data_IF_841469631443
#
_entry.id   IF_841469631443
#
_cell.length_a   1.000
_cell.length_b   1.000
_cell.length_c   1.000
_cell.angle_alpha   90.00
_cell.angle_beta   90.00
_cell.angle_gamma   90.00
#
_symmetry.space_group_name_H-M   'P 1'
#
loop_
_entity.id
_entity.type
_entity.pdbx_description
1 polymer ?
#
# COMPACT_ATOMS: atom_id res chain seq x y z
N UNK A 1 35.41 4.79 11.90
CA UNK A 1 34.47 3.92 12.80
C UNK A 1 33.71 4.43 13.40
N UNK A 2 33.55 5.48 14.23
CA UNK A 2 32.25 6.33 14.48
C UNK A 2 31.50 6.76 13.65
N UNK A 3 31.77 7.10 12.50
CA UNK A 3 30.72 7.37 11.08
C UNK A 3 29.95 6.20 10.85
N UNK A 4 30.09 5.10 11.05
CA UNK A 4 29.30 4.26 10.76
C UNK A 4 27.54 4.24 11.50
N UNK A 5 27.65 4.80 13.47
CA UNK A 5 26.61 4.91 13.94
C UNK A 5 25.59 5.60 13.16
N UNK A 6 26.65 7.03 12.85
CA UNK A 6 25.19 8.01 12.31
C UNK A 6 24.47 7.25 11.28
N UNK A 7 24.82 6.54 10.30
CA UNK A 7 23.32 6.31 9.73
C UNK A 7 22.71 5.16 9.96
N UNK A 8 23.16 4.44 11.25
CA UNK A 8 22.40 3.61 12.17
C UNK A 8 21.46 4.61 12.64
N UNK A 9 21.31 5.59 13.41
CA UNK A 9 20.78 6.45 13.84
C UNK A 9 19.50 7.00 13.61
N UNK A 10 20.20 7.13 12.13
CA UNK A 10 19.15 7.83 11.36
C UNK A 10 18.00 6.59 10.63
N UNK A 11 18.20 5.61 10.52
CA UNK A 11 17.76 4.31 10.04
C UNK A 11 16.69 4.18 11.26
N UNK A 12 16.77 4.05 12.55
CA UNK A 12 16.21 4.26 14.18
C UNK A 12 15.50 5.38 13.85
N UNK A 13 15.92 6.52 13.07
CA UNK A 13 14.30 7.80 13.12
C UNK A 13 13.62 7.90 12.24
N UNK A 14 14.05 7.41 11.19
CA UNK A 14 13.10 6.99 10.16
C UNK A 14 12.12 5.29 10.40
N UNK A 15 12.72 4.85 11.25
CA UNK A 15 11.77 3.68 12.15
C UNK A 15 10.52 4.08 12.76
N UNK A 16 10.07 5.82 12.49
CA UNK A 16 9.32 6.26 13.51
C UNK A 16 8.57 6.68 12.62
N UNK A 17 8.54 6.35 11.29
CA UNK A 17 7.30 6.17 10.69
C UNK A 17 6.59 5.31 10.21
N UNK A 18 6.71 4.13 10.87
CA UNK A 18 5.92 3.28 10.61
C UNK A 18 5.98 1.83 9.77
N UNK A 19 5.27 0.93 10.26
CA UNK A 19 6.03 -0.31 9.17
C UNK A 19 5.28 -0.31 7.44
N UNK A 20 3.95 0.42 8.21
CA UNK A 20 2.65 0.59 6.62
C UNK A 20 3.25 1.22 5.82
N UNK A 21 3.75 2.60 6.26
CA UNK A 21 4.54 3.76 5.02
C UNK A 21 5.47 2.99 4.57
N UNK A 22 6.63 2.75 5.23
CA UNK A 22 7.61 2.14 4.60
C UNK A 22 7.24 0.34 3.58
N UNK A 23 5.96 -0.22 3.80
CA UNK A 23 5.89 -1.38 3.33
C UNK A 23 5.36 -0.45 1.67
N UNK A 24 4.55 0.46 1.78
CA UNK A 24 3.64 1.11 1.03
C UNK A 24 5.01 1.74 -0.11
N UNK A 25 5.92 1.90 0.15
CA UNK A 25 6.84 2.62 -0.22
C UNK A 25 7.74 1.90 -1.09
N UNK A 26 8.08 0.88 -0.79
CA UNK A 26 8.91 -0.43 -1.01
C UNK A 26 7.93 -1.55 -1.91
N UNK A 27 6.64 -1.48 -1.74
CA UNK A 27 5.31 -1.90 -2.68
C UNK A 27 5.61 -1.09 -3.90
N UNK A 28 5.36 0.37 -3.60
CA UNK A 28 5.73 0.92 -5.43
C UNK A 28 6.75 0.80 -6.14
N UNK A 29 7.72 0.84 -5.21
CA UNK A 29 9.30 0.83 -5.85
C UNK A 29 9.15 -0.56 -7.07
N UNK A 30 8.82 -1.49 -5.83
CA UNK A 30 8.89 -2.88 -6.99
C UNK A 30 8.00 -2.55 -8.20
N UNK A 31 6.78 -1.98 -7.96
CA UNK A 31 6.37 -2.20 -9.12
C UNK A 31 6.50 -1.30 -10.12
N UNK A 32 7.20 -0.12 -9.85
CA UNK A 32 7.97 0.33 -10.90
C UNK A 32 9.08 -0.45 -11.45
N UNK A 33 9.73 -1.11 -10.41
CA UNK A 33 10.40 -2.28 -11.65
C UNK A 33 9.57 -3.24 -11.97
N UNK A 34 8.92 -3.25 -11.97
CA UNK A 34 7.74 -4.84 -12.66
C UNK A 34 8.27 -6.06 -12.16
N UNK A 35 8.24 -5.58 -10.46
CA UNK A 35 8.32 -6.62 -9.67
C UNK A 35 7.44 -6.88 -9.17
N UNK A 36 6.03 -6.96 -9.93
CA UNK A 36 4.68 -6.87 -9.75
C UNK A 36 4.19 -7.97 -8.33
N UNK A 37 5.18 -9.19 -8.32
CA UNK A 37 4.76 -10.29 -7.30
C UNK A 37 5.17 -9.82 -6.04
N UNK A 38 6.69 -9.07 -5.80
CA UNK A 38 6.86 -8.52 -4.57
C UNK A 38 6.08 -7.28 -4.24
N UNK A 39 5.28 -6.62 -4.95
CA UNK A 39 4.81 -5.50 -4.95
C UNK A 39 3.34 -5.72 -4.32
N UNK A 40 2.59 -7.07 -4.76
CA UNK A 40 1.76 -7.53 -4.21
C UNK A 40 1.79 -8.03 -3.07
N UNK A 41 2.92 -8.18 -2.29
CA UNK A 41 2.88 -8.86 -0.90
C UNK A 41 3.14 -7.57 0.26
N UNK A 42 3.76 -6.56 -0.43
CA UNK A 42 3.78 -5.38 0.14
C UNK A 42 2.87 -4.04 0.69
N UNK A 43 1.69 -4.26 -0.55
CA UNK A 43 0.55 -3.46 -0.47
C UNK A 43 -0.46 -4.42 0.52
N UNK A 44 -0.39 -5.65 0.44
CA UNK A 44 -1.00 -6.98 1.34
C UNK A 44 -0.68 -7.02 2.66
N UNK A 45 0.60 -6.41 2.94
CA UNK A 45 0.95 -6.73 4.37
C UNK A 45 0.89 -5.05 5.28
N UNK A 46 0.49 -3.76 3.87
CA UNK A 46 -0.02 -2.66 4.45
C UNK A 46 -1.59 -2.57 4.95
N UNK A 47 -2.17 -3.43 4.19
CA UNK A 47 -3.58 -3.90 4.35
C UNK A 47 -3.93 -4.83 5.32
N UNK A 48 -3.02 -5.66 5.87
CA UNK A 48 -3.30 -6.63 6.62
C UNK A 48 -2.69 -5.82 8.07
N UNK A 49 -1.46 -5.22 8.43
CA UNK A 49 -1.09 -4.78 9.01
C UNK A 49 -2.01 -3.37 10.05
N UNK A 50 -2.67 -2.83 9.23
CA UNK A 50 -3.72 -1.81 9.13
C UNK A 50 -4.85 -2.23 9.70
N UNK A 51 -5.26 -3.34 9.22
CA UNK A 51 -6.78 -4.34 9.28
C UNK A 51 -6.95 -4.45 11.18
N UNK A 52 -5.66 -5.32 11.13
CA UNK A 52 -5.62 -5.74 12.87
C UNK A 52 -5.30 -5.21 14.15
N UNK A 53 -5.25 -3.47 13.75
CA UNK A 53 -5.27 -2.30 14.47
C UNK A 53 -6.33 -2.85 15.34
N UNK A 54 -6.20 -2.70 17.06
CA UNK A 54 -7.38 -2.93 17.50
C UNK A 54 -8.28 -1.01 17.86
N UNK A 55 -7.50 -0.22 17.24
CA UNK A 55 -8.08 0.46 18.10
C UNK A 55 -8.44 1.44 16.35
N UNK A 56 -9.37 2.22 16.27
CA UNK A 56 -9.96 3.02 15.11
C UNK A 56 -8.94 3.46 14.60
N UNK A 57 -9.41 3.27 13.41
CA UNK A 57 -7.85 3.96 11.97
C UNK A 57 -8.46 5.05 12.29
N UNK A 58 -7.56 6.62 12.51
CA UNK A 58 -7.36 7.46 11.98
C UNK A 58 -7.30 8.00 10.39
N UNK A 59 -7.82 9.53 10.19
CA UNK A 59 -7.87 9.90 8.58
C UNK A 59 -7.04 9.12 7.84
N UNK A 60 -5.52 9.40 7.79
CA UNK A 60 -4.28 9.42 7.38
C UNK A 60 -4.16 7.46 7.10
N UNK A 61 -4.75 6.97 8.23
CA UNK A 61 -4.69 5.48 8.37
C UNK A 61 -5.03 4.52 7.18
N UNK A 62 -6.75 5.24 7.34
CA UNK A 62 -7.96 5.06 6.36
C UNK A 62 -7.06 5.41 4.91
N UNK A 63 -6.89 6.77 4.53
CA UNK A 63 -6.27 6.96 3.66
C UNK A 63 -5.18 5.98 3.10
N UNK A 64 -4.35 5.50 3.75
CA UNK A 64 -2.99 4.74 3.55
C UNK A 64 -3.95 3.33 3.44
N UNK A 65 -4.67 3.16 3.83
CA UNK A 65 -5.47 1.24 3.50
C UNK A 65 -5.97 1.72 2.31
N UNK A 66 -6.83 2.85 2.17
CA UNK A 66 -7.40 2.75 0.68
C UNK A 66 -6.33 2.74 -0.46
N UNK A 67 -5.24 3.34 -0.64
CA UNK A 67 -3.99 3.61 -0.83
C UNK A 67 -3.88 1.74 -1.59
N UNK A 68 -3.29 1.73 -0.61
CA UNK A 68 -2.87 -0.10 -0.66
C UNK A 68 -3.83 -0.76 -1.56
N UNK A 69 -5.49 -0.98 -1.40
CA UNK A 69 -6.20 -1.27 -2.34
C UNK A 69 -6.25 -0.99 -3.71
N UNK A 70 -5.83 -0.05 -3.77
CA UNK A 70 -5.65 1.14 -5.07
C UNK A 70 -4.56 0.78 -6.13
N UNK A 71 -3.39 0.50 -5.31
CA UNK A 71 -2.23 -0.21 -5.53
C UNK A 71 -2.40 -1.39 -5.99
N UNK A 72 -2.73 -2.78 -4.65
CA UNK A 72 -3.21 -3.82 -5.12
C UNK A 72 -3.72 -4.14 -6.64
N UNK A 73 -5.26 -3.40 -6.64
CA UNK A 73 -6.08 -3.38 -7.92
C UNK A 73 -5.03 -3.53 -8.80
N UNK A 74 -4.56 -2.44 -9.68
CA UNK A 74 -3.55 -1.87 -10.40
C UNK A 74 -2.67 -3.12 -10.82
N UNK A 75 -2.19 -3.68 -9.47
CA UNK A 75 -1.18 -4.80 -9.65
C UNK A 75 -1.90 -6.20 -9.86
N UNK A 76 -2.85 -6.63 -9.50
CA UNK A 76 -3.81 -7.74 -10.06
C UNK A 76 -4.40 -7.57 -11.14
N UNK A 77 -4.11 -5.84 -12.26
CA UNK A 77 -4.78 -6.19 -13.20
C UNK A 77 -3.41 -5.91 -14.32
N UNK A 78 -2.51 -5.45 -13.48
CA UNK A 78 -1.17 -5.58 -14.02
C UNK A 78 -0.72 -7.46 -14.61
N UNK A 79 -1.54 -8.14 -13.88
CA UNK A 79 -1.26 -9.38 -14.10
C UNK A 79 -2.59 -10.19 -14.67
N UNK A 80 -3.70 -9.44 -15.18
CA UNK A 80 -4.44 -10.00 -15.50
C UNK A 80 -5.29 -10.24 -14.64
N UNK A 81 -5.18 -10.34 -13.08
CA UNK A 81 -6.02 -10.79 -12.29
C UNK A 81 -7.42 -9.90 -12.07
N UNK A 82 -8.30 -9.98 -13.06
CA UNK A 82 -9.10 -8.69 -12.98
C UNK A 82 -10.36 -9.07 -12.25
N UNK A 83 -10.51 -10.41 -11.85
CA UNK A 83 -11.72 -10.05 -11.08
C UNK A 83 -11.37 -9.87 -9.36
N UNK A 84 -10.08 -10.39 -9.39
CA UNK A 84 -9.53 -10.05 -8.25
C UNK A 84 -9.03 -8.45 -7.58
N UNK A 85 -8.78 -7.98 -9.40
CA UNK A 85 -8.46 -6.07 -9.01
C UNK A 85 -9.58 -5.87 -9.00
N UNK A 86 -11.10 -6.25 -8.99
CA UNK A 86 -12.35 -5.44 -8.91
C UNK A 86 -12.69 -5.29 -7.74
N UNK A 87 -12.23 -6.47 -6.63
CA UNK A 87 -12.51 -6.56 -5.57
C UNK A 87 -11.79 -5.73 -4.39
N UNK A 88 -10.55 -5.30 -5.21
CA UNK A 88 -9.04 -4.49 -4.52
C UNK A 88 -10.14 -2.58 -4.54
N UNK A 89 -10.09 -2.79 -6.16
CA UNK A 89 -10.81 -1.13 -6.50
C UNK A 89 -12.17 -0.66 -5.71
N UNK A 90 -13.03 -1.74 -5.78
CA UNK A 90 -13.91 -1.71 -4.30
C UNK A 90 -13.81 -1.44 -3.00
N UNK A 91 -12.69 -1.92 -2.53
CA UNK A 91 -12.49 -1.80 -1.26
C UNK A 91 -12.18 -0.33 -0.90
N UNK A 92 -10.85 -0.33 -2.13
CA UNK A 92 -10.64 1.31 -1.90
C UNK A 92 -11.58 2.77 -2.17
N UNK A 93 -12.38 2.11 -3.13
CA UNK A 93 -13.32 3.44 -2.98
C UNK A 93 -13.87 3.14 -1.98
N UNK A 94 -14.46 2.48 -1.46
CA UNK A 94 -15.37 2.27 -0.11
C UNK A 94 -14.61 2.90 1.10
N UNK A 95 -13.29 2.86 1.21
CA UNK A 95 -12.47 3.32 2.20
C UNK A 95 -12.35 4.59 1.82
N UNK A 96 -12.28 5.30 0.71
CA UNK A 96 -11.99 6.66 0.48
C UNK A 96 -12.97 6.57 -0.76
N UNK A 97 -14.06 7.60 -1.03
CA UNK A 97 -14.46 7.69 -2.47
C UNK A 97 -13.48 8.97 -3.17
N UNK A 98 -12.88 8.70 -3.81
CA UNK A 98 -12.23 9.68 -4.62
C UNK A 98 -11.96 9.52 -5.87
N UNK A 99 -11.58 10.33 -6.96
CA UNK A 99 -12.31 10.72 -8.28
C UNK A 99 -10.55 9.18 -8.55
N UNK A 100 -9.76 9.21 -8.53
CA UNK A 100 -8.86 8.12 -8.38
C UNK A 100 -9.20 6.81 -8.08
N UNK A 101 -9.99 6.46 -7.01
CA UNK A 101 -10.03 5.08 -6.75
C UNK A 101 -11.73 5.07 -7.63
N UNK A 102 -12.67 6.16 -7.82
CA UNK A 102 -13.51 5.47 -8.63
C UNK A 102 -13.41 5.37 -10.13
N UNK A 103 -12.18 5.82 -10.70
CA UNK A 103 -11.65 5.91 -12.00
C UNK A 103 -10.96 4.25 -12.19
N UNK A 104 -10.36 3.88 -11.41
CA UNK A 104 -9.69 2.47 -11.53
C UNK A 104 -10.90 1.67 -10.92
N UNK A 105 -12.13 1.63 -10.31
CA UNK A 105 -12.74 0.84 -9.87
C UNK A 105 -13.93 0.48 -11.57
N UNK A 106 -14.24 1.45 -12.35
CA UNK A 106 -15.05 1.69 -13.22
C UNK A 106 -13.87 1.02 -14.44
N UNK A 107 -12.83 0.89 -14.32
CA UNK A 107 -11.98 0.80 -15.38
C UNK A 107 -11.58 -0.86 -15.47
N UNK A 108 -12.08 -1.12 -14.08
CA UNK A 108 -11.69 -2.67 -14.28
C UNK A 108 -12.53 -3.34 -14.33
N UNK A 109 -13.87 -3.16 -13.78
CA UNK A 109 -15.25 -3.86 -13.77
C UNK A 109 -15.57 -4.28 -15.54
#
# INVERSE_FOLDING_TARGET
MKKYFYPLLIIVALGCRGDSELAMERGIQYYEWDMIEEAVLEFKFVIHNLSSQNEKLDYSQIRLKSRAHHNLAVAYAKKSWYNDAAVEAREAFELFPSDDNRKVMELIQ
#
